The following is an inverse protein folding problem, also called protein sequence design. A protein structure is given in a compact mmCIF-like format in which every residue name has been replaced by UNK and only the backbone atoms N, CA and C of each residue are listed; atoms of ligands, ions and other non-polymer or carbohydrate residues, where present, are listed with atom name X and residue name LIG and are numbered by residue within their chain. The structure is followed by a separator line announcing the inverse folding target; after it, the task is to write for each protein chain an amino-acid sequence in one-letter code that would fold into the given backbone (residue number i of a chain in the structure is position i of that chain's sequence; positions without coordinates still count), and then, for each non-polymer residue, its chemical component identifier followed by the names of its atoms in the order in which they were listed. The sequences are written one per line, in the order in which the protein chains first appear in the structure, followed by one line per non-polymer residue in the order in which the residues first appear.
data_IF_673462091070
#
_entry.id   IF_673462091070
#
_cell.length_a   1.000
_cell.length_b   1.000
_cell.length_c   1.000
_cell.angle_alpha   90.00
_cell.angle_beta   90.00
_cell.angle_gamma   90.00
#
_symmetry.space_group_name_H-M   'P 1'
#
loop_
_entity.id
_entity.type
_entity.pdbx_description
1 polymer ?
#
# COMPACT_ATOMS: atom_id res chain seq x y z
N UNK A 1 18.67 -7.90 7.77
CA UNK A 1 17.53 -6.89 7.06
C UNK A 1 16.90 -7.94 6.16
N UNK A 2 17.21 -9.60 6.23
CA UNK A 2 16.25 -10.28 5.03
C UNK A 2 14.56 -10.49 5.47
N UNK A 3 14.45 -10.08 6.74
CA UNK A 3 12.76 -9.95 6.91
C UNK A 3 12.21 -8.76 6.51
N UNK A 4 13.42 -7.67 5.79
CA UNK A 4 12.32 -6.69 5.35
C UNK A 4 11.95 -5.31 6.09
N UNK A 5 13.10 -5.47 7.25
CA UNK A 5 12.96 -4.42 8.41
C UNK A 5 13.93 -3.50 7.66
N UNK A 6 13.32 -2.07 7.44
CA UNK A 6 14.05 -0.66 6.99
C UNK A 6 15.55 -0.32 7.88
N UNK A 7 15.63 -0.86 9.05
CA UNK A 7 16.73 -0.70 9.52
C UNK A 7 16.75 -1.37 10.79
N UNK A 8 17.84 -1.58 11.49
CA UNK A 8 17.55 -2.38 12.87
C UNK A 8 18.96 -1.32 13.58
N UNK A 9 19.09 -1.23 15.47
CA UNK A 9 20.05 -1.15 15.64
C UNK A 9 19.43 -2.10 17.24
N UNK A 10 20.69 -2.81 17.14
CA UNK A 10 21.10 -3.74 18.35
C UNK A 10 22.13 -3.45 19.28
N UNK A 11 21.82 -3.26 20.96
CA UNK A 11 22.88 -3.07 21.71
C UNK A 11 23.12 -3.95 22.74
N UNK A 12 24.16 -4.48 23.13
CA UNK A 12 24.34 -5.52 24.03
C UNK A 12 24.94 -4.72 25.12
N UNK A 13 24.69 -4.94 25.89
CA UNK A 13 25.05 -3.91 27.46
C UNK A 13 25.81 -4.82 28.54
N UNK A 14 26.65 -4.95 28.85
CA UNK A 14 26.57 -5.69 30.23
C UNK A 14 28.61 -6.39 30.69
N UNK A 15 28.81 -7.48 30.95
CA UNK A 15 30.13 -8.06 31.36
C UNK A 15 30.53 -8.57 29.98
N UNK A 16 30.95 -8.08 29.15
CA UNK A 16 31.13 -9.11 27.54
C UNK A 16 32.68 -9.59 28.05
N UNK A 17 33.90 -8.99 27.56
CA UNK A 17 34.45 -9.64 28.22
C UNK A 17 35.94 -9.45 29.29
N UNK A 18 35.97 -8.25 30.15
CA UNK A 18 36.42 -7.75 30.86
C UNK A 18 35.53 -7.71 32.14
N UNK A 19 36.31 -7.33 33.59
CA UNK A 19 35.39 -7.58 35.14
C UNK A 19 34.62 -6.09 34.43
N UNK A 20 34.51 -5.18 33.50
CA UNK A 20 33.72 -3.82 33.65
C UNK A 20 32.96 -4.12 32.53
N UNK A 21 32.02 -3.42 32.64
CA UNK A 21 30.68 -3.19 31.66
C UNK A 21 31.07 -2.69 30.56
N UNK A 22 30.76 -2.62 29.60
CA UNK A 22 30.86 -2.03 28.16
C UNK A 22 29.73 -2.70 27.11
N UNK A 23 29.59 -1.82 26.43
CA UNK A 23 28.15 -1.44 25.50
C UNK A 23 28.50 -1.86 23.99
N UNK A 24 27.99 -2.90 23.50
CA UNK A 24 27.89 -2.76 21.99
C UNK A 24 26.94 -2.20 20.94
N UNK A 25 27.37 -1.35 20.22
CA UNK A 25 25.85 -0.80 19.58
C UNK A 25 26.33 -1.82 18.24
N UNK A 26 25.57 -2.25 17.65
CA UNK A 26 25.53 -2.68 16.14
C UNK A 26 23.99 -2.03 15.34
N UNK A 27 24.29 -0.96 14.26
CA UNK A 27 23.29 -0.76 13.46
C UNK A 27 23.75 -0.94 12.24
N UNK A 28 22.29 -1.26 11.99
CA UNK A 28 22.60 -1.22 10.07
C UNK A 28 21.20 -0.58 9.49
N UNK A 29 21.30 -0.05 8.40
CA UNK A 29 20.10 0.49 7.96
C UNK A 29 19.94 1.86 7.88
N UNK A 30 18.35 2.25 7.82
CA UNK A 30 17.75 3.04 8.13
C UNK A 30 17.21 3.69 9.66
N UNK A 31 17.51 4.02 10.67
CA UNK A 31 16.45 3.85 11.80
C UNK A 31 16.22 5.92 12.67
N UNK A 32 15.08 6.22 12.99
CA UNK A 32 14.57 7.23 13.53
C UNK A 32 15.12 7.33 15.10
N UNK A 33 15.25 8.38 15.23
CA UNK A 33 15.34 8.11 17.50
C UNK A 33 14.26 9.48 17.81
N UNK A 34 13.62 10.46 16.71
CA UNK A 34 12.68 11.16 16.95
C UNK A 34 11.56 11.07 16.93
N UNK A 35 10.79 12.53 17.06
CA UNK A 35 8.69 12.56 17.06
C UNK A 35 8.24 11.12 17.21
N UNK A 36 6.54 11.44 16.61
CA UNK A 36 5.49 10.59 16.46
C UNK A 36 6.07 9.83 15.85
N UNK A 37 6.79 9.29 14.59
CA UNK A 37 7.20 8.10 13.74
C UNK A 37 8.37 6.64 14.58
N UNK A 38 8.86 7.88 15.35
CA UNK A 38 9.48 6.87 16.53
C UNK A 38 8.77 6.07 17.03
N UNK A 39 7.84 6.15 17.58
CA UNK A 39 7.32 5.49 18.73
C UNK A 39 6.32 4.49 17.27
N UNK A 40 5.19 5.07 16.54
CA UNK A 40 4.59 4.26 15.51
C UNK A 40 5.33 3.25 14.90
N UNK A 41 6.47 3.49 14.59
CA UNK A 41 7.32 2.51 13.14
C UNK A 41 8.90 1.94 13.98
N UNK A 42 8.92 2.11 15.06
CA UNK A 42 9.91 1.20 16.05
C UNK A 42 9.10 0.45 16.79
N UNK A 43 9.54 -1.07 17.03
CA UNK A 43 9.50 -1.75 17.77
C UNK A 43 10.94 -1.76 18.58
N UNK A 44 10.74 -1.74 19.79
CA UNK A 44 11.90 -1.98 20.92
C UNK A 44 11.80 -2.66 22.12
N UNK A 45 13.10 -3.77 22.06
CA UNK A 45 12.64 -4.88 23.06
C UNK A 45 13.30 -4.83 23.81
N UNK A 46 13.38 -4.58 25.40
CA UNK A 46 14.84 -4.98 26.16
C UNK A 46 14.30 -6.62 26.96
N UNK A 47 15.82 -7.06 26.66
CA UNK A 47 15.83 -8.32 27.51
C UNK A 47 16.94 -8.42 28.35
N UNK A 48 17.15 -9.75 29.34
CA UNK A 48 17.77 -10.00 29.74
C UNK A 48 18.78 -11.50 29.86
N UNK A 49 19.51 -11.45 29.61
CA UNK A 49 20.16 -12.99 29.67
C UNK A 49 21.13 -13.17 30.60
N UNK A 50 21.03 -14.41 31.46
CA UNK A 50 21.84 -14.67 32.34
C UNK A 50 23.30 -15.55 32.31
N UNK A 51 24.20 -15.14 32.33
CA UNK A 51 25.45 -15.88 32.28
C UNK A 51 26.22 -16.23 33.53
N UNK A 52 27.26 -17.13 33.29
CA UNK A 52 28.05 -17.52 34.45
C UNK A 52 28.66 -16.17 35.47
N UNK A 53 28.88 -15.46 33.80
CA UNK A 53 29.85 -13.57 34.62
C UNK A 53 28.67 -12.39 34.96
N UNK A 54 27.26 -12.93 35.15
CA UNK A 54 26.67 -11.93 35.82
C UNK A 54 25.47 -11.87 34.69
N UNK A 55 24.77 -10.90 34.14
CA UNK A 55 23.20 -10.48 33.40
C UNK A 55 24.40 -9.94 32.39
N UNK A 56 23.80 -10.31 30.98
CA UNK A 56 23.80 -9.54 29.61
C UNK A 56 22.24 -8.83 29.73
N UNK A 57 22.58 -7.45 29.14
CA UNK A 57 21.30 -7.13 28.53
C UNK A 57 21.14 -6.72 27.12
N UNK A 58 20.18 -6.75 26.54
CA UNK A 58 19.90 -6.86 25.20
C UNK A 58 19.02 -5.99 24.55
N UNK A 59 19.03 -4.73 24.03
CA UNK A 59 18.30 -3.75 23.61
C UNK A 59 17.97 -4.05 22.10
N UNK A 60 16.98 -4.31 21.36
CA UNK A 60 16.74 -4.16 19.86
C UNK A 60 15.97 -3.36 19.64
N UNK A 61 15.84 -2.79 18.74
CA UNK A 61 15.10 -1.75 18.46
C UNK A 61 15.19 -1.79 16.54
N UNK A 62 13.99 -2.27 16.14
CA UNK A 62 13.56 -2.40 14.65
C UNK A 62 12.59 -1.49 13.87
N UNK A 63 13.13 -1.25 12.94
CA UNK A 63 12.29 -0.10 12.07
C UNK A 63 11.74 -0.63 11.23
N UNK A 64 10.15 -1.02 11.37
CA UNK A 64 9.14 -1.74 10.15
C UNK A 64 9.54 -0.56 8.80
N UNK A 65 9.43 -1.53 7.79
CA UNK A 65 8.55 -0.39 6.86
C UNK A 65 7.11 -0.08 6.81
N UNK A 66 6.77 0.90 5.85
CA UNK A 66 5.93 1.75 5.46
C UNK A 66 4.91 0.01 4.66
N UNK A 67 3.95 -0.17 5.06
CA UNK A 67 3.15 -1.08 4.19
C UNK A 67 1.45 -0.70 4.45
N UNK A 68 1.07 -0.10 3.12
CA UNK A 68 -0.41 -0.09 2.63
C UNK A 68 -1.15 -1.24 3.15
N UNK A 69 -0.64 -2.13 3.11
CA UNK A 69 -1.53 -3.18 3.52
C UNK A 69 -2.00 -3.55 5.42
N UNK A 70 -1.40 -3.16 6.07
CA UNK A 70 -0.98 -2.76 7.72
C UNK A 70 -0.91 -4.57 7.78
N UNK A 71 -0.40 -5.47 7.41
CA UNK A 71 0.34 -6.97 7.91
C UNK A 71 1.55 -6.67 8.48
N UNK A 72 2.82 -5.79 7.67
CA UNK A 72 4.46 -5.48 8.51
C UNK A 72 4.56 -4.61 8.61
N UNK A 73 3.56 -3.69 8.86
CA UNK A 73 4.03 -2.37 9.49
C UNK A 73 2.83 -1.22 9.28
N UNK A 74 3.13 0.00 9.74
CA UNK A 74 2.10 0.67 9.83
C UNK A 74 2.07 1.54 8.20
N UNK A 75 0.68 1.82 8.57
CA UNK A 75 -0.44 2.14 7.41
C UNK A 75 -0.40 3.30 6.91
N UNK A 76 0.00 4.29 8.11
CA UNK A 76 0.46 5.29 7.78
C UNK A 76 2.09 5.42 7.64
N UNK A 77 2.47 6.23 5.94
CA UNK A 77 3.80 6.54 5.16
C UNK A 77 4.52 7.54 6.04
N UNK A 78 5.84 7.61 6.14
CA UNK A 78 6.90 8.62 7.31
C UNK A 78 6.33 9.86 6.17
N UNK A 79 6.28 11.08 7.21
CA UNK A 79 5.80 12.10 6.75
C UNK A 79 6.32 13.16 5.82
N UNK A 80 7.82 13.13 5.62
CA UNK A 80 8.66 13.37 4.92
C UNK A 80 8.90 12.56 3.73
N UNK A 81 8.32 11.81 3.52
CA UNK A 81 8.33 10.64 2.23
C UNK A 81 6.73 10.85 1.38
N UNK A 82 6.91 11.84 0.10
CA UNK A 82 6.18 11.98 -1.02
C UNK A 82 5.93 11.61 -2.10
N UNK A 83 5.16 10.80 -2.40
CA UNK A 83 5.33 9.96 -3.98
C UNK A 83 4.43 11.06 -4.70
N UNK A 84 5.73 11.23 -5.89
CA UNK A 84 5.05 11.95 -6.82
C UNK A 84 4.37 11.55 -7.79
N UNK A 85 3.21 11.57 -8.59
CA UNK A 85 2.78 10.29 -9.75
C UNK A 85 3.19 10.95 -11.13
N UNK A 86 3.49 10.54 -11.68
CA UNK A 86 3.98 10.66 -12.87
C UNK A 86 2.70 10.90 -14.02
N UNK A 87 3.22 12.18 -14.52
CA UNK A 87 1.51 12.80 -15.27
C UNK A 87 1.16 11.68 -16.42
N UNK A 88 -0.48 11.27 -16.41
CA UNK A 88 -0.53 10.83 -17.34
C UNK A 88 -0.32 11.14 -19.10
N UNK A 89 0.07 10.19 -19.79
CA UNK A 89 0.36 10.45 -20.87
C UNK A 89 -0.67 10.67 -22.20
N UNK A 90 -1.00 12.01 -21.67
CA UNK A 90 -2.28 12.77 -22.72
C UNK A 90 -2.26 13.03 -24.21
N UNK A 91 -2.32 12.28 -25.01
CA UNK A 91 -2.42 12.29 -26.57
C UNK A 91 -2.80 13.86 -26.73
N UNK A 92 -1.95 14.86 -27.20
CA UNK A 92 -2.39 16.31 -27.71
C UNK A 92 -3.12 16.37 -28.68
N UNK A 93 -4.57 16.48 -27.91
CA UNK A 93 -5.71 17.18 -28.63
C UNK A 93 -5.37 18.01 -30.52
N UNK A 94 -4.87 17.33 -31.57
CA UNK A 94 -4.70 18.24 -32.57
C UNK A 94 -5.67 18.67 -32.97
N UNK A 95 -6.90 18.19 -33.06
CA UNK A 95 -7.95 19.00 -33.57
C UNK A 95 -9.43 18.92 -32.71
N UNK A 96 -10.10 20.23 -32.72
CA UNK A 96 -11.35 20.52 -31.81
C UNK A 96 -12.23 18.89 -32.46
N UNK A 97 -12.38 18.54 -31.15
CA UNK A 97 -13.09 17.52 -31.31
C UNK A 97 -14.43 17.31 -30.56
N UNK A 98 -15.62 17.91 -31.13
CA UNK A 98 -17.17 17.43 -30.28
C UNK A 98 -17.65 15.81 -30.13
N UNK A 99 -17.26 15.30 -28.78
CA UNK A 99 -18.15 13.98 -28.47
C UNK A 99 -19.77 14.77 -28.06
N UNK A 100 -20.40 14.14 -29.22
CA UNK A 100 -21.64 14.58 -28.44
C UNK A 100 -22.41 13.02 -27.92
N UNK A 101 -22.69 13.02 -26.69
CA UNK A 101 -23.17 12.21 -26.14
C UNK A 101 -24.73 11.37 -26.28
N UNK A 102 -25.26 12.55 -26.64
CA UNK A 102 -26.37 12.64 -27.26
C UNK A 102 -27.29 11.52 -28.07
N UNK A 103 -26.49 11.95 -29.43
CA UNK A 103 -26.78 11.05 -30.48
C UNK A 103 -26.57 9.54 -30.21
N UNK A 104 -25.39 9.17 -29.66
CA UNK A 104 -25.08 7.95 -29.31
C UNK A 104 -26.20 7.13 -28.49
N UNK A 105 -26.90 7.71 -27.50
CA UNK A 105 -28.17 7.65 -26.69
C UNK A 105 -29.50 7.30 -27.53
N UNK A 106 -29.67 8.34 -28.72
CA UNK A 106 -31.07 8.43 -29.08
C UNK A 106 -30.73 7.37 -30.01
N UNK A 107 -29.60 7.15 -30.62
CA UNK A 107 -29.27 5.99 -31.68
C UNK A 107 -29.81 4.83 -30.88
N UNK A 108 -28.97 4.20 -29.82
CA UNK A 108 -29.75 3.18 -28.85
C UNK A 108 -30.96 3.48 -28.22
N UNK A 109 -31.32 4.02 -27.95
CA UNK A 109 -32.98 3.98 -27.98
C UNK A 109 -33.88 4.02 -29.70
N UNK A 110 -33.88 4.38 -30.01
CA UNK A 110 -34.25 4.14 -31.63
C UNK A 110 -34.27 2.42 -32.06
N UNK A 111 -33.24 2.27 -31.63
CA UNK A 111 -32.47 0.71 -31.86
C UNK A 111 -33.28 -0.13 -31.31
N UNK A 112 -33.31 0.00 -29.73
CA UNK A 112 -34.24 -0.33 -28.69
C UNK A 112 -35.67 -0.32 -28.95
N UNK A 113 -36.18 0.57 -29.57
CA UNK A 113 -37.77 0.82 -30.36
C UNK A 113 -37.94 0.14 -31.65
N UNK A 114 -36.63 -0.26 -32.49
CA UNK A 114 -37.34 -0.33 -33.66
C UNK A 114 -37.04 -2.32 -33.94
N UNK A 115 -36.36 -2.83 -32.29
CA UNK A 115 -36.09 -3.87 -31.94
C UNK A 115 -37.68 -4.35 -31.55
N UNK A 116 -38.22 -3.79 -30.44
CA UNK A 116 -39.30 -3.62 -30.04
C UNK A 116 -40.47 -3.60 -30.96
N UNK A 117 -40.63 -2.92 -32.22
CA UNK A 117 -41.82 -2.96 -33.34
C UNK A 117 -41.52 -4.11 -34.26
N UNK A 118 -40.19 -4.67 -34.55
CA UNK A 118 -40.30 -6.21 -35.64
C UNK A 118 -40.21 -7.21 -33.80
N UNK A 119 -40.04 -7.14 -32.94
CA UNK A 119 -40.89 -8.40 -32.21
C UNK A 119 -42.34 -8.42 -31.91
N UNK A 120 -43.11 -6.81 -31.96
CA UNK A 120 -44.51 -7.08 -32.12
C UNK A 120 -45.09 -6.97 -33.43
N UNK A 121 -44.31 -6.76 -34.75
CA UNK A 121 -44.60 -7.39 -36.17
C UNK A 121 -44.63 -8.81 -36.53
N UNK A 122 -43.57 -9.32 -35.66
CA UNK A 122 -43.60 -10.69 -35.75
C UNK A 122 -44.95 -11.79 -34.68
N UNK A 123 -45.06 -10.76 -33.71
CA UNK A 123 -46.23 -11.10 -33.04
C UNK A 123 -47.24 -10.85 -33.43
N UNK A 124 -47.58 -10.34 -34.64
CA UNK A 124 -49.32 -10.06 -35.38
C UNK A 124 -49.14 -10.71 -36.60
N UNK A 125 -48.06 -11.25 -37.37
CA UNK A 125 -48.38 -11.78 -38.05
C UNK A 125 -48.46 -13.59 -37.90
N UNK A 126 -48.16 -13.39 -36.66
CA UNK A 126 -48.12 -15.30 -35.87
C UNK A 126 -50.02 -15.14 -35.05
N UNK A 127 -50.40 -14.13 -34.88
CA UNK A 127 -51.92 -14.09 -34.51
C UNK A 127 -52.71 -14.39 -36.34
N UNK A 128 -52.11 -13.85 -37.42
CA UNK A 128 -53.00 -13.55 -38.31
C UNK A 128 -53.30 -15.31 -39.35
N UNK A 129 -52.50 -16.02 -39.27
CA UNK A 129 -52.54 -17.54 -39.61
C UNK A 129 -53.16 -18.55 -38.73
N UNK A 130 -53.90 -18.09 -37.55
CA UNK A 130 -54.45 -19.28 -36.65
C UNK A 130 -55.75 -19.23 -37.19
N UNK A 131 -56.60 -18.35 -38.00
CA UNK A 131 -57.90 -18.40 -38.23
C UNK A 131 -58.38 -19.13 -39.92
#
# INVERSE_FOLDING_TARGET
MESGAKGCEVVVSGKLRAARAKSMKFTDGFMIHSGQPAKDFIDSATRHVLLRQGVLGIKVKIMRGSDPDGKSGPTKSLPDSVTIIEPKNEEPVVQPMSQDYGAKAQAAQAAAEAQRATEQGEGEAAATEEQ
#
